data_IF_997573372847
#
_entry.id   IF_997573372847
#
_cell.length_a   1.000
_cell.length_b   1.000
_cell.length_c   1.000
_cell.angle_alpha   90.00
_cell.angle_beta   90.00
_cell.angle_gamma   90.00
#
_symmetry.space_group_name_H-M   'P 1'
#
loop_
_entity.id
_entity.type
_entity.pdbx_description
1 polymer ?
#
# COMPACT_ATOMS: atom_id res chain seq x y z
N UNK A 1 -5.83 -0.33 5.58
CA UNK A 1 -6.34 1.16 4.58
C UNK A 1 -5.45 0.91 3.46
N UNK A 2 -5.90 1.52 2.02
CA UNK A 2 -5.54 1.96 0.84
C UNK A 2 -5.34 3.08 0.36
N UNK A 3 -3.78 3.33 0.13
CA UNK A 3 -3.87 5.43 -0.28
C UNK A 3 -3.07 5.20 -1.73
N UNK A 4 -2.61 6.30 -2.13
CA UNK A 4 -1.57 6.12 -3.30
C UNK A 4 -0.49 7.51 -2.23
N UNK A 5 1.31 6.63 -2.94
CA UNK A 5 2.06 7.29 -3.14
C UNK A 5 2.90 7.35 -4.49
N UNK A 6 3.62 8.48 -4.83
CA UNK A 6 4.60 8.64 -6.16
C UNK A 6 5.99 7.87 -5.81
N UNK A 7 6.23 6.99 -6.69
CA UNK A 7 7.10 6.40 -7.03
C UNK A 7 8.27 6.68 -6.38
N UNK A 8 8.66 8.20 -6.65
CA UNK A 8 9.71 9.21 -6.05
C UNK A 8 9.83 9.09 -4.64
N UNK A 9 8.53 9.04 -3.96
CA UNK A 9 8.25 9.11 -2.76
C UNK A 9 9.00 7.99 -1.97
N UNK A 10 8.39 6.20 -2.90
CA UNK A 10 9.04 5.12 -2.21
C UNK A 10 10.50 4.75 -2.58
N UNK A 11 10.96 5.47 -3.44
CA UNK A 11 12.45 5.35 -3.82
C UNK A 11 13.40 6.03 -2.58
N UNK A 12 12.69 7.34 -2.00
CA UNK A 12 13.77 8.11 -1.14
C UNK A 12 13.41 7.29 -0.12
N UNK A 13 12.41 7.17 0.93
CA UNK A 13 12.12 6.39 2.08
C UNK A 13 12.81 4.89 2.14
N UNK A 14 12.22 4.43 1.06
CA UNK A 14 13.39 2.92 0.71
C UNK A 14 15.00 2.73 0.38
N UNK A 15 15.44 4.17 0.82
CA UNK A 15 16.94 4.12 0.18
C UNK A 15 17.22 3.45 -0.87
N UNK A 16 16.65 3.74 -2.20
CA UNK A 16 16.79 2.89 -3.79
C UNK A 16 16.24 1.75 -3.74
N UNK A 17 15.79 0.96 -2.25
CA UNK A 17 15.89 -0.52 -2.61
C UNK A 17 13.96 -0.68 -3.76
N UNK A 18 13.22 0.84 -3.52
CA UNK A 18 11.90 0.01 -4.16
C UNK A 18 12.32 0.19 -5.51
N UNK A 19 11.92 -0.55 -6.54
CA UNK A 19 11.98 -0.41 -8.15
C UNK A 19 11.84 0.92 -8.76
N UNK A 20 13.24 1.41 -9.21
CA UNK A 20 13.57 2.46 -10.53
C UNK A 20 12.53 2.01 -12.05
N UNK A 21 11.65 1.54 -12.06
CA UNK A 21 11.16 0.35 -13.32
C UNK A 21 9.89 1.58 -13.36
N UNK A 22 9.60 3.00 -12.43
CA UNK A 22 8.50 3.70 -13.33
C UNK A 22 8.97 5.66 -13.36
N UNK A 23 8.55 6.03 -14.09
CA UNK A 23 8.80 7.39 -13.90
C UNK A 23 8.42 8.14 -12.16
N UNK A 24 9.17 9.13 -11.87
CA UNK A 24 8.96 9.56 -10.72
C UNK A 24 7.95 9.89 -10.51
N UNK A 25 6.67 10.34 -10.93
CA UNK A 25 5.62 10.87 -10.96
C UNK A 25 4.21 9.84 -10.90
N UNK A 26 5.03 8.79 -11.33
CA UNK A 26 4.21 7.58 -11.67
C UNK A 26 3.31 7.39 -9.43
N UNK A 27 2.22 7.34 -9.68
CA UNK A 27 1.39 6.84 -8.29
C UNK A 27 1.19 5.32 -8.22
N UNK A 28 2.02 4.65 -6.75
CA UNK A 28 1.73 3.31 -6.09
C UNK A 28 0.57 3.18 -5.35
N UNK A 29 -0.18 2.51 -5.66
CA UNK A 29 -1.39 1.84 -4.37
C UNK A 29 0.02 1.81 -3.04
N UNK A 30 -0.45 2.46 -1.89
CA UNK A 30 -0.04 2.24 -0.49
C UNK A 30 -1.15 1.28 0.27
N UNK A 31 -0.74 0.16 0.45
CA UNK A 31 -1.51 -0.43 2.35
C UNK A 31 -1.05 -0.29 3.34
N UNK A 32 -2.10 0.18 4.40
CA UNK A 32 -1.47 0.64 5.66
C UNK A 32 -1.09 -0.97 6.50
N UNK A 33 -0.50 -1.73 6.79
CA UNK A 33 0.03 -2.66 7.10
C UNK A 33 -0.89 -2.86 8.75
N UNK A 34 0.40 -2.07 9.38
CA UNK A 34 -0.59 -1.63 10.96
C UNK A 34 -0.07 -0.29 11.56
N UNK A 35 -0.93 0.05 12.45
CA UNK A 35 -1.13 0.76 13.25
C UNK A 35 -0.48 0.82 15.12
N UNK A 36 -0.18 1.85 15.26
CA UNK A 36 0.08 1.74 16.81
C UNK A 36 -0.13 3.47 17.29
N UNK A 37 -0.96 3.39 17.49
CA UNK A 37 -1.40 5.06 17.87
C UNK A 37 -0.58 5.64 18.23
N UNK A 38 -0.87 7.07 18.16
CA UNK A 38 0.86 8.03 18.93
C UNK A 38 2.35 7.55 18.49
N UNK A 39 2.29 6.60 17.90
CA UNK A 39 4.16 6.24 17.31
C UNK A 39 3.96 6.14 16.32
N UNK A 40 3.79 4.73 15.06
CA UNK A 40 3.85 4.75 13.80
C UNK A 40 2.87 4.19 13.41
N UNK A 41 2.87 4.29 11.67
CA UNK A 41 2.25 3.70 11.05
C UNK A 41 2.68 2.72 10.20
N UNK A 42 2.80 1.69 9.99
CA UNK A 42 3.98 0.33 8.92
C UNK A 42 3.13 0.09 7.39
N UNK A 43 3.43 0.68 6.64
CA UNK A 43 2.87 0.67 5.22
C UNK A 43 3.98 -0.39 4.23
N UNK A 44 2.80 -0.78 3.21
CA UNK A 44 3.68 -1.03 1.97
C UNK A 44 3.17 -0.42 0.83
N UNK A 45 4.24 -0.78 -0.57
CA UNK A 45 3.82 -0.64 -1.63
C UNK A 45 2.78 -1.88 -1.94
N UNK A 46 2.04 -1.79 -3.03
CA UNK A 46 1.52 -2.68 -3.55
C UNK A 46 1.83 -3.30 -5.03
N UNK A 47 1.34 -4.12 -5.74
CA UNK A 47 1.63 -4.74 -6.80
C UNK A 47 0.24 -5.24 -7.23
N UNK A 48 -0.24 -5.22 -9.18
CA UNK A 48 -0.99 -6.27 -9.47
C UNK A 48 -0.09 -7.40 -9.83
N UNK A 49 1.20 -7.16 -10.29
CA UNK A 49 1.81 -8.13 -10.63
C UNK A 49 2.05 -9.60 -9.88
N UNK A 50 1.51 -11.32 -10.57
CA UNK A 50 1.31 -12.32 -9.49
C UNK A 50 2.82 -12.58 -8.77
N UNK A 51 2.31 -12.51 -7.73
CA UNK A 51 3.79 -13.20 -6.53
C UNK A 51 2.94 -14.07 -5.52
N UNK A 52 3.79 -15.24 -5.94
CA UNK A 52 3.97 -16.49 -4.69
C UNK A 52 3.76 -16.17 -3.07
N UNK A 53 3.18 -16.79 -2.97
CA UNK A 53 3.44 -16.95 -1.16
C UNK A 53 2.85 -15.73 -0.83
N UNK A 54 2.48 -14.58 -1.11
CA UNK A 54 2.44 -13.15 -0.73
C UNK A 54 0.51 -13.20 -0.22
N UNK A 55 0.60 -12.03 0.68
CA UNK A 55 -0.10 -11.22 1.23
C UNK A 55 -0.91 -10.99 0.16
N UNK A 56 -2.62 -10.56 -0.35
CA UNK A 56 -3.40 -9.97 -1.44
C UNK A 56 -4.50 -9.62 -0.83
N UNK A 57 -5.12 -8.10 -1.37
CA UNK A 57 -6.34 -7.97 -1.52
C UNK A 57 -7.23 -8.47 -2.68
N UNK A 58 -7.89 -9.41 -2.84
CA UNK A 58 -8.52 -9.99 -3.62
C UNK A 58 -9.51 -9.16 -4.81
N UNK A 59 -9.38 -9.57 -6.02
CA UNK A 59 -10.37 -8.87 -7.20
C UNK A 59 -11.73 -8.85 -6.47
N UNK A 60 -12.31 -7.40 -6.98
CA UNK A 60 -13.79 -7.17 -6.35
C UNK A 60 -14.22 -6.93 -4.95
N UNK A 61 -13.11 -6.70 -4.21
CA UNK A 61 -12.83 -5.91 -2.83
C UNK A 61 -13.83 -4.69 -3.14
N UNK A 62 -14.86 -4.52 -2.30
CA UNK A 62 -15.30 -3.26 -2.31
C UNK A 62 -15.20 -2.40 -0.81
N UNK A 63 -14.43 -1.60 -0.77
CA UNK A 63 -13.40 -0.08 0.11
C UNK A 63 -15.01 0.02 0.99
N UNK A 64 -15.37 -0.30 2.24
CA UNK A 64 -15.83 0.18 2.97
C UNK A 64 -16.87 1.68 3.06
N UNK A 65 -15.50 2.21 3.16
CA UNK A 65 -15.71 3.83 3.35
C UNK A 65 -16.11 4.52 1.78
N UNK A 66 -15.22 4.05 1.03
CA UNK A 66 -15.90 5.04 -0.35
C UNK A 66 -16.22 4.23 -1.24
N UNK A 67 -16.78 2.80 -1.32
CA UNK A 67 -17.85 2.20 -2.65
C UNK A 67 -16.99 1.79 -3.14
N UNK A 68 -15.55 2.16 -3.67
CA UNK A 68 -14.67 1.78 -4.36
C UNK A 68 -14.68 0.56 -4.55
N UNK A 69 -14.60 -0.54 -5.86
CA UNK A 69 -13.92 -1.56 -6.16
C UNK A 69 -12.78 -1.74 -7.28
N UNK A 70 -12.07 -2.37 -5.99
CA UNK A 70 -10.69 -3.34 -6.64
C UNK A 70 -10.56 -3.61 -8.12
N UNK A 71 -10.53 -3.07 -9.00
CA UNK A 71 -10.41 -4.18 -10.22
C UNK A 71 -9.50 -5.03 -10.68
N UNK A 72 -8.67 -5.28 -9.74
CA UNK A 72 -7.37 -5.84 -10.12
C UNK A 72 -7.20 -6.48 -8.76
N UNK A 73 -6.47 -8.17 -8.46
CA UNK A 73 -6.00 -8.62 -6.97
C UNK A 73 -4.73 -7.44 -6.82
N UNK A 74 -4.45 -7.45 -5.79
CA UNK A 74 -3.36 -6.76 -5.85
C UNK A 74 -2.73 -7.30 -4.78
N UNK A 75 -1.43 -7.59 -4.63
CA UNK A 75 -0.31 -8.22 -3.58
C UNK A 75 0.48 -7.10 -2.92
N UNK A 76 0.43 -7.68 -1.66
CA UNK A 76 1.37 -6.44 -0.50
C UNK A 76 2.98 -7.35 -1.19
N UNK A 77 3.81 -5.99 -1.08
CA UNK A 77 4.97 -6.25 -1.31
C UNK A 77 5.87 -5.91 0.32
N UNK A 78 5.11 -6.55 1.35
CA UNK A 78 6.45 -6.34 2.76
C UNK A 78 7.35 -6.27 2.80
N UNK A 79 8.05 -7.00 2.32
CA UNK A 79 9.56 -6.87 2.08
C UNK A 79 10.20 -5.61 1.52
N UNK A 80 9.20 -4.86 1.70
CA UNK A 80 9.19 -3.24 0.79
C UNK A 80 8.22 -2.11 2.34
N UNK A 81 8.19 -2.68 3.02
CA UNK A 81 7.61 -2.03 4.35
C UNK A 81 8.16 -0.82 5.16
N UNK A 82 7.54 -0.16 5.43
CA UNK A 82 7.96 1.05 5.90
C UNK A 82 7.20 1.43 7.55
N UNK A 83 7.93 1.61 8.67
CA UNK A 83 7.20 2.15 9.45
C UNK A 83 7.74 3.73 9.93
N UNK A 84 6.63 4.18 9.67
CA UNK A 84 6.24 6.09 9.71
C UNK A 84 6.06 6.45 10.74
N UNK A 85 6.63 7.68 11.34
CA UNK A 85 6.03 8.14 12.12
C UNK A 85 4.88 8.57 12.48
N UNK A 86 3.79 8.83 12.73
CA UNK A 86 2.65 9.52 13.08
C UNK A 86 2.38 10.44 12.14
N UNK A 87 3.08 11.74 12.21
CA UNK A 87 3.54 12.67 11.76
C UNK A 87 3.87 12.86 10.02
N UNK A 88 4.70 11.69 9.83
CA UNK A 88 4.65 11.82 8.41
C UNK A 88 4.07 11.58 7.53
N UNK A 89 2.24 11.05 7.94
CA UNK A 89 1.45 9.99 7.44
C UNK A 89 0.61 11.17 6.46
N UNK A 90 1.13 12.33 6.23
CA UNK A 90 0.41 13.29 5.68
C UNK A 90 0.96 14.83 5.06
N UNK A 91 2.19 14.12 4.40
CA UNK A 91 2.65 15.33 3.64
C UNK A 91 2.79 14.86 2.56
N UNK A 92 3.01 13.93 2.03
CA UNK A 92 3.51 12.94 1.06
C UNK A 92 2.30 11.96 0.10
N UNK A 93 0.85 11.99 0.65
CA UNK A 93 0.51 10.38 0.33
C UNK A 93 -0.48 11.49 -0.20
N UNK A 94 -0.59 11.59 -1.50
CA UNK A 94 -1.75 12.32 -2.57
C UNK A 94 -3.42 11.41 -2.04
N UNK A 95 -3.57 10.59 -1.99
CA UNK A 95 -5.05 10.17 -2.22
C UNK A 95 -5.37 8.80 -1.19
N UNK A 96 -6.15 9.37 -0.53
CA UNK A 96 -6.85 7.39 0.25
C UNK A 96 -7.81 7.15 -0.75
N UNK A 97 -7.44 6.02 -0.92
CA UNK A 97 -8.44 5.32 -1.72
C UNK A 97 -9.81 4.82 -0.87
N UNK A 98 -9.24 4.20 0.71
CA UNK A 98 -10.58 3.87 1.14
C UNK A 98 -10.19 2.43 2.01
N UNK A 99 -11.20 2.17 2.64
CA UNK A 99 -10.58 1.14 4.30
C UNK A 99 -10.86 -0.30 3.31
N UNK A 100 -9.81 -1.35 3.02
CA UNK A 100 -9.97 -2.27 2.42
C UNK A 100 -10.50 -3.33 3.97
N UNK A 101 -11.54 -3.81 3.62
CA UNK A 101 -12.27 -5.32 4.63
C UNK A 101 -11.45 -6.22 5.25
N UNK A 102 -11.19 -6.46 6.27
CA UNK A 102 -10.42 -7.95 6.47
C UNK A 102 -11.17 -9.21 5.92
N UNK A 103 -12.22 -9.27 5.18
CA UNK A 103 -12.57 -10.50 4.38
C UNK A 103 -12.21 -10.46 2.99
N UNK A 104 -11.48 -9.07 2.62
CA UNK A 104 -10.47 -9.09 1.24
C UNK A 104 -9.65 -9.42 1.16
N UNK A 105 -8.82 -9.84 2.38
CA UNK A 105 -7.52 -9.98 2.73
C UNK A 105 -7.54 -11.54 2.42
N UNK A 106 -6.43 -11.77 1.64
CA UNK A 106 -6.43 -13.45 1.53
C UNK A 106 -4.63 -13.82 1.95
N UNK A 107 -4.55 -14.71 2.69
CA UNK A 107 -2.93 -15.37 3.09
C UNK A 107 -2.36 -15.49 2.13
N UNK A 108 -0.94 -15.29 2.58
CA UNK A 108 0.16 -15.68 1.81
C UNK A 108 0.20 -17.28 1.54
N UNK A 109 -0.34 -18.45 0.91
CA UNK A 109 0.30 -19.78 1.22
C UNK A 109 1.50 -20.46 0.89
#
# INVERSE_FOLDING_TARGET
MLFTAENRWWMQETGERFPRNRPPDETHPLFVLRRIQGMSTTICPCTSKPLTAARAIRQGCVFQDTGRILKKKTYLLEQFSLSLPEQMRFASWPQYLGQVPSTCLEAGS
#
